data_IF_082067462310
#
_entry.id   IF_082067462310
#
_cell.length_a   1.000
_cell.length_b   1.000
_cell.length_c   1.000
_cell.angle_alpha   90.00
_cell.angle_beta   90.00
_cell.angle_gamma   90.00
#
_symmetry.space_group_name_H-M   'P 1'
#
loop_
_entity.id
_entity.type
_entity.pdbx_description
1 polymer ?
#
# COMPACT_ATOMS: atom_id res chain seq x y z
N UNK A 1 -2.21 -1.50 4.33
CA UNK A 1 -3.23 -2.60 4.22
C UNK A 1 -3.73 -3.18 6.08
N UNK A 2 -5.10 -2.87 5.98
CA UNK A 2 -5.45 -3.29 7.13
C UNK A 2 -6.06 -5.02 7.97
N UNK A 3 -6.36 -5.58 7.04
CA UNK A 3 -6.56 -7.00 7.08
C UNK A 3 -5.51 -7.79 7.37
N UNK A 4 -5.44 -8.31 8.62
CA UNK A 4 -4.24 -8.93 9.36
C UNK A 4 -4.11 -10.15 8.39
N UNK A 5 -4.89 -10.87 7.95
CA UNK A 5 -4.73 -12.27 7.20
C UNK A 5 -4.03 -11.91 6.25
N UNK A 6 -4.40 -10.91 5.18
CA UNK A 6 -3.76 -10.24 3.89
C UNK A 6 -2.56 -9.85 3.96
N UNK A 7 -1.83 -8.94 5.52
CA UNK A 7 -0.57 -8.61 5.85
C UNK A 7 0.05 -10.07 5.66
N UNK A 8 -0.14 -10.88 6.67
CA UNK A 8 0.42 -12.24 7.07
C UNK A 8 1.08 -12.60 5.94
N UNK A 9 0.18 -12.95 5.05
CA UNK A 9 -0.13 -13.61 3.47
C UNK A 9 1.01 -13.55 2.18
N UNK A 10 1.09 -12.19 2.43
CA UNK A 10 1.75 -11.15 1.50
C UNK A 10 1.91 -10.01 1.71
N UNK A 11 3.17 -10.38 2.98
CA UNK A 11 3.79 -9.08 3.71
C UNK A 11 5.06 -8.29 2.64
N UNK A 12 5.46 -9.72 1.15
CA UNK A 12 6.37 -8.83 0.24
C UNK A 12 5.49 -7.93 -0.34
N UNK A 13 3.84 -7.38 -0.36
CA UNK A 13 3.29 -6.78 -1.66
C UNK A 13 2.53 -5.55 -0.63
N UNK A 14 3.22 -5.48 0.67
CA UNK A 14 2.36 -4.20 1.25
C UNK A 14 3.29 -3.44 2.10
N UNK A 15 3.67 -2.57 1.85
CA UNK A 15 4.74 -1.69 2.02
C UNK A 15 4.07 -0.96 3.77
N UNK A 16 2.98 -0.25 3.94
CA UNK A 16 2.02 -0.12 5.30
C UNK A 16 1.20 -1.66 5.97
N UNK A 17 1.45 -1.44 7.08
CA UNK A 17 0.87 -2.19 8.02
C UNK A 17 0.07 -1.46 8.77
N UNK A 18 -1.38 -1.60 9.14
CA UNK A 18 -1.83 -0.87 9.71
C UNK A 18 -3.44 -1.65 10.09
N UNK A 19 -2.63 -3.22 10.31
CA UNK A 19 -3.96 -4.54 10.74
C UNK A 19 -4.13 -4.18 12.26
N UNK A 20 -2.71 -3.42 13.01
CA UNK A 20 -3.55 -2.84 14.65
C UNK A 20 -5.05 -2.43 14.44
N UNK A 21 -5.42 -1.59 13.95
CA UNK A 21 -6.56 -0.54 13.73
C UNK A 21 -8.04 -2.15 13.44
N UNK A 22 -7.77 -2.69 13.50
CA UNK A 22 -8.59 -4.25 13.15
C UNK A 22 -8.25 -4.94 14.37
N UNK A 23 -7.55 -5.02 15.12
CA UNK A 23 -6.71 -5.58 16.51
C UNK A 23 -7.47 -4.45 17.33
N UNK A 24 -7.70 -3.27 17.45
CA UNK A 24 -7.61 -2.21 18.50
C UNK A 24 -6.40 -2.00 19.08
N UNK A 25 -4.95 -2.43 18.49
CA UNK A 25 -3.80 -2.16 19.17
C UNK A 25 -3.28 -1.00 18.45
N UNK A 26 -4.12 0.12 17.69
CA UNK A 26 -3.61 1.17 17.14
C UNK A 26 -5.08 2.15 17.12
N UNK A 27 -4.47 3.65 16.76
CA UNK A 27 -6.15 3.95 16.59
C UNK A 27 -5.95 4.72 14.97
N UNK A 28 -6.78 5.15 14.71
CA UNK A 28 -6.48 6.08 13.38
C UNK A 28 -6.02 7.26 12.82
N UNK A 29 -5.24 8.06 13.95
CA UNK A 29 -4.54 9.41 13.74
C UNK A 29 -2.77 8.04 13.59
N UNK A 30 -2.27 7.36 14.66
CA UNK A 30 -1.44 7.05 14.28
C UNK A 30 -1.02 6.23 13.24
N UNK A 31 -2.28 5.65 12.93
CA UNK A 31 -2.17 4.47 11.21
C UNK A 31 -2.01 5.74 10.17
N UNK A 32 -2.55 7.21 10.00
CA UNK A 32 -2.34 8.12 9.29
C UNK A 32 -0.98 8.71 9.01
N UNK A 33 -0.38 8.48 10.38
CA UNK A 33 0.96 9.08 10.52
C UNK A 33 2.09 8.29 10.22
N UNK A 34 1.78 6.70 10.27
CA UNK A 34 2.47 5.40 9.82
C UNK A 34 2.48 6.11 7.99
N UNK A 35 1.18 5.99 7.52
CA UNK A 35 1.02 6.03 6.30
C UNK A 35 1.76 7.42 5.73
N UNK A 36 1.73 8.52 6.32
CA UNK A 36 2.52 9.53 6.03
C UNK A 36 3.64 10.04 5.61
N UNK A 37 4.55 9.20 6.50
CA UNK A 37 5.95 8.60 6.93
C UNK A 37 6.41 8.05 5.89
N UNK A 38 5.58 6.90 5.38
CA UNK A 38 5.69 5.76 4.11
C UNK A 38 6.19 6.62 2.96
N UNK A 39 4.82 7.41 2.70
CA UNK A 39 4.95 8.34 1.37
C UNK A 39 5.93 9.69 1.37
N UNK A 40 6.34 9.87 2.15
CA UNK A 40 7.01 10.90 2.59
C UNK A 40 8.86 9.98 2.17
N UNK A 41 9.25 8.98 2.78
CA UNK A 41 10.02 7.98 2.64
C UNK A 41 9.93 7.93 1.08
N UNK A 42 8.98 7.34 0.34
CA UNK A 42 9.01 7.18 -1.09
C UNK A 42 8.83 8.17 -1.70
N UNK A 43 8.17 9.07 -1.70
CA UNK A 43 9.15 10.32 -2.30
C UNK A 43 10.18 11.02 -2.25
N UNK A 44 10.70 10.65 -1.08
CA UNK A 44 12.47 10.81 -0.82
C UNK A 44 13.65 9.89 -1.65
N UNK A 45 12.68 8.77 -2.32
CA UNK A 45 13.14 7.96 -2.99
C UNK A 45 13.57 6.53 -2.63
N UNK A 46 12.76 6.62 -1.66
CA UNK A 46 12.61 4.85 -0.83
C UNK A 46 11.89 3.99 -1.83
N UNK A 47 12.15 2.77 -2.45
CA UNK A 47 11.44 2.15 -3.51
C UNK A 47 10.32 1.38 -2.86
N UNK A 48 9.17 1.51 -3.33
CA UNK A 48 8.01 0.71 -2.90
C UNK A 48 8.05 -1.05 -3.54
N UNK A 49 7.08 -1.49 -2.79
CA UNK A 49 7.27 -3.17 -2.93
C UNK A 49 7.11 -3.24 -4.33
N UNK A 50 5.97 -2.44 -4.66
CA UNK A 50 5.92 -3.10 -6.49
C UNK A 50 6.40 -2.37 -7.12
N UNK A 51 7.94 -1.95 -7.21
CA UNK A 51 8.83 -1.30 -7.60
C UNK A 51 10.30 -2.10 -7.71
N UNK A 52 9.94 -2.49 -6.27
CA UNK A 52 11.15 -4.00 -6.32
C UNK A 52 10.56 -4.85 -6.47
N UNK A 53 9.43 -5.25 -7.08
CA UNK A 53 8.81 -6.89 -7.59
C UNK A 53 8.92 -6.64 -9.48
N UNK A 54 9.24 -5.74 -9.76
CA UNK A 54 9.28 -4.88 -11.05
C UNK A 54 7.88 -5.20 -11.29
N UNK A 55 6.53 -4.73 -10.89
CA UNK A 55 5.17 -4.33 -11.41
C UNK A 55 5.26 -3.09 -12.30
N UNK A 56 4.97 -3.11 -13.54
CA UNK A 56 4.84 -2.25 -14.71
C UNK A 56 4.04 -2.35 -15.78
N UNK A 57 2.76 -3.31 -15.51
CA UNK A 57 2.06 -3.50 -15.86
C UNK A 57 0.75 -1.79 -15.91
N UNK A 58 0.60 -1.81 -17.30
CA UNK A 58 -0.37 -0.57 -17.21
C UNK A 58 -1.70 -0.82 -18.47
N UNK A 59 -2.56 -0.63 -17.96
CA UNK A 59 -3.99 -0.16 -18.76
C UNK A 59 -4.53 0.60 -19.06
N UNK A 60 -4.80 1.44 -20.12
CA UNK A 60 -5.19 2.62 -20.67
C UNK A 60 -6.86 2.07 -20.37
N UNK A 61 -7.75 2.92 -19.36
CA UNK A 61 -9.11 2.69 -19.37
C UNK A 61 -9.65 3.33 -20.25
N UNK A 62 -9.89 2.81 -21.43
CA UNK A 62 -11.32 3.14 -22.55
C UNK A 62 -12.52 3.55 -21.84
N UNK A 63 -12.64 4.59 -22.30
CA UNK A 63 -14.11 5.53 -21.89
C UNK A 63 -15.27 5.09 -23.20
N UNK A 64 -14.88 4.54 -24.03
CA UNK A 64 -15.72 4.23 -25.07
C UNK A 64 -15.00 3.68 -26.24
N UNK A 65 -16.01 2.72 -27.10
CA UNK A 65 -15.75 1.57 -28.18
C UNK A 65 -15.05 2.16 -29.51
N UNK A 66 -13.74 1.85 -29.94
CA UNK A 66 -13.54 2.26 -31.05
C UNK A 66 -14.55 1.58 -32.21
N UNK A 67 -15.24 2.48 -32.96
CA UNK A 67 -15.77 2.19 -34.40
C UNK A 67 -15.05 1.13 -34.93
#
# INVERSE_FOLDING_TARGET
>A
CANPKTVRTMSEHIDVDVSGILRREENMDTAGEKLLDALLRTANGELTAAEILGHNEFVMTRLYESA
#
